data_IF_876579671772
#
_entry.id   IF_876579671772
#
_cell.length_a   1.000
_cell.length_b   1.000
_cell.length_c   1.000
_cell.angle_alpha   90.00
_cell.angle_beta   90.00
_cell.angle_gamma   90.00
#
_symmetry.space_group_name_H-M   'P 1'
#
loop_
_entity.id
_entity.type
_entity.pdbx_description
1 polymer ?
#
# COMPACT_ATOMS: atom_id res chain seq x y z
N UNK A 1 -30.44 -23.85 -11.92
CA UNK A 1 -29.72 -23.14 -13.03
C UNK A 1 -28.44 -22.67 -12.02
N UNK A 2 -27.69 -23.72 -12.10
CA UNK A 2 -26.15 -23.01 -11.43
C UNK A 2 -25.48 -22.55 -12.87
N UNK A 3 -25.46 -20.72 -12.46
CA UNK A 3 -24.54 -19.90 -13.42
C UNK A 3 -23.36 -20.35 -12.99
N UNK A 4 -22.59 -20.69 -14.12
CA UNK A 4 -21.15 -20.62 -14.23
C UNK A 4 -20.56 -19.18 -13.53
N UNK A 5 -20.65 -18.72 -11.95
CA UNK A 5 -19.41 -17.66 -11.49
C UNK A 5 -18.10 -18.02 -12.23
N UNK A 6 -17.75 -17.70 -13.70
CA UNK A 6 -16.66 -17.19 -13.35
C UNK A 6 -16.76 -16.36 -13.12
N UNK A 7 -16.13 -16.05 -12.01
CA UNK A 7 -15.49 -14.89 -11.09
C UNK A 7 -13.81 -14.35 -12.04
N UNK A 8 -14.01 -13.82 -12.80
CA UNK A 8 -12.60 -13.42 -13.33
C UNK A 8 -12.11 -12.86 -12.37
N UNK A 9 -10.93 -13.27 -11.89
CA UNK A 9 -9.94 -12.80 -10.92
C UNK A 9 -9.38 -11.24 -11.26
N UNK A 10 -10.26 -10.25 -11.84
CA UNK A 10 -9.90 -9.02 -11.27
C UNK A 10 -8.75 -8.76 -10.41
N UNK A 11 -7.73 -8.46 -10.37
CA UNK A 11 -6.95 -8.43 -9.25
C UNK A 11 -7.21 -6.72 -8.43
N UNK A 12 -8.03 -5.68 -9.30
CA UNK A 12 -8.21 -4.78 -8.83
C UNK A 12 -9.38 -4.40 -8.47
N UNK A 13 -9.59 -3.54 -7.31
CA UNK A 13 -10.39 -3.17 -6.34
C UNK A 13 -10.92 -1.61 -6.13
N UNK A 14 -11.92 -1.05 -6.60
CA UNK A 14 -12.12 0.21 -6.79
C UNK A 14 -12.29 0.33 -5.09
N UNK A 15 -11.39 1.54 -5.02
CA UNK A 15 -11.42 2.29 -3.79
C UNK A 15 -12.31 2.89 -3.31
N UNK A 16 -12.97 3.06 -1.99
CA UNK A 16 -13.78 3.40 -1.47
C UNK A 16 -14.22 4.10 -0.40
N UNK A 17 -14.62 4.98 0.35
CA UNK A 17 -14.59 5.85 1.58
C UNK A 17 -14.47 4.50 2.80
N UNK A 18 -15.07 2.93 2.52
CA UNK A 18 -14.93 2.49 3.51
C UNK A 18 -13.75 1.74 3.30
N UNK A 19 -13.32 1.61 2.12
CA UNK A 19 -11.55 1.01 1.93
C UNK A 19 -10.41 2.18 2.44
N UNK A 20 -10.67 3.36 2.73
CA UNK A 20 -9.96 4.43 3.39
C UNK A 20 -10.18 4.45 5.23
N UNK A 21 -11.50 3.73 5.55
CA UNK A 21 -11.84 4.24 7.03
C UNK A 21 -10.85 2.81 7.16
N UNK A 22 -10.89 2.12 6.92
CA UNK A 22 -10.44 0.43 6.55
C UNK A 22 -8.60 0.78 7.04
N UNK A 23 -8.32 1.60 5.97
CA UNK A 23 -6.68 1.67 5.91
C UNK A 23 -6.38 2.53 7.44
N UNK A 24 -7.26 3.90 7.48
CA UNK A 24 -6.65 4.49 8.65
C UNK A 24 -6.95 3.95 10.14
N UNK A 25 -7.94 3.24 10.30
CA UNK A 25 -8.01 2.10 11.33
C UNK A 25 -6.93 1.09 11.61
N UNK A 26 -6.24 0.67 10.29
CA UNK A 26 -4.89 -0.58 10.12
C UNK A 26 -4.03 0.61 11.07
N UNK A 27 -3.99 1.51 10.47
CA UNK A 27 -2.44 2.67 10.61
C UNK A 27 -2.83 2.74 12.11
N UNK A 28 -3.95 3.76 12.77
CA UNK A 28 -4.16 3.68 14.05
C UNK A 28 -3.60 1.95 14.99
N UNK A 29 -4.26 1.21 14.48
CA UNK A 29 -3.63 0.37 16.06
C UNK A 29 -2.49 0.00 15.89
N UNK A 30 -1.76 0.36 14.18
CA UNK A 30 -0.10 -0.19 14.56
C UNK A 30 0.36 0.46 15.28
N UNK A 31 -0.18 1.91 14.66
CA UNK A 31 0.39 3.20 16.17
C UNK A 31 0.55 2.52 17.41
N UNK A 32 -0.49 2.38 17.57
CA UNK A 32 -1.24 2.25 19.17
C UNK A 32 -0.07 0.99 19.40
N UNK A 33 -0.04 0.07 18.98
CA UNK A 33 0.76 -1.18 19.50
C UNK A 33 2.08 -0.88 19.19
N UNK A 34 2.70 -0.20 18.72
CA UNK A 34 3.95 0.21 18.31
C UNK A 34 4.00 1.16 19.83
N UNK A 35 3.16 2.29 20.46
CA UNK A 35 3.49 3.23 21.05
C UNK A 35 3.20 2.45 22.64
N UNK A 36 2.42 1.11 22.71
CA UNK A 36 2.43 1.01 23.86
C UNK A 36 3.66 -0.42 24.39
N UNK A 37 4.52 -0.81 23.12
CA UNK A 37 5.62 -2.21 23.79
C UNK A 37 6.47 -0.78 23.25
N UNK A 38 6.42 0.41 22.92
CA UNK A 38 7.92 1.27 23.45
C UNK A 38 7.50 2.35 24.93
N UNK A 39 6.84 1.55 25.49
CA UNK A 39 6.95 1.79 27.39
C UNK A 39 6.65 0.68 27.85
N UNK A 40 8.60 0.76 28.25
CA UNK A 40 8.88 0.34 29.89
C UNK A 40 9.77 0.88 30.80
N UNK A 41 9.08 1.62 32.01
CA UNK A 41 10.08 2.17 32.71
C UNK A 41 10.92 3.23 32.51
N UNK A 42 10.40 4.62 33.31
CA UNK A 42 11.68 4.85 33.90
C UNK A 42 12.46 4.12 34.28
N UNK A 43 14.18 4.05 34.24
CA UNK A 43 14.88 3.66 34.68
C UNK A 43 16.15 4.26 33.87
N UNK A 44 17.17 5.12 34.81
CA UNK A 44 18.02 5.72 34.81
C UNK A 44 19.53 4.95 34.54
N UNK A 45 20.15 5.73 33.57
CA UNK A 45 21.47 5.06 33.37
C UNK A 45 21.90 4.19 31.69
N UNK A 46 22.79 4.88 31.18
CA UNK A 46 24.15 4.06 30.53
C UNK A 46 24.14 3.61 29.09
N UNK A 47 24.79 4.16 28.42
CA UNK A 47 25.52 3.47 27.16
C UNK A 47 25.14 2.10 27.56
N UNK A 48 24.51 1.03 26.76
CA UNK A 48 25.07 -0.01 25.88
C UNK A 48 24.41 -0.20 24.31
N UNK A 49 25.19 -0.70 23.30
CA UNK A 49 24.39 -1.18 22.18
C UNK A 49 24.09 -2.19 22.26
N UNK A 50 23.22 -2.37 22.67
CA UNK A 50 22.38 -4.07 22.84
C UNK A 50 21.01 -3.93 22.03
N UNK A 51 21.40 -5.08 20.58
CA UNK A 51 20.33 -5.74 20.10
C UNK A 51 18.59 -5.27 20.34
N UNK A 52 17.96 -4.35 19.97
CA UNK A 52 16.63 -3.92 19.91
C UNK A 52 16.03 -5.46 19.78
N UNK A 53 15.07 -6.49 20.67
CA UNK A 53 14.35 -7.54 20.25
C UNK A 53 13.76 -7.31 19.12
N UNK A 54 14.37 -8.09 18.18
CA UNK A 54 13.96 -8.14 16.81
C UNK A 54 12.59 -9.28 16.52
N UNK A 55 11.74 -7.77 17.19
CA UNK A 55 10.07 -8.89 16.89
C UNK A 55 10.35 -9.17 15.24
N UNK A 56 10.01 -10.40 14.95
CA UNK A 56 10.26 -10.68 13.40
C UNK A 56 9.30 -10.58 13.03
N UNK A 57 8.63 -9.42 12.65
CA UNK A 57 7.45 -9.21 11.64
C UNK A 57 8.69 -9.19 10.54
N UNK A 58 8.49 -10.13 9.24
CA UNK A 58 9.51 -9.94 8.01
C UNK A 58 9.27 -8.32 7.75
N UNK A 59 10.15 -7.17 7.49
CA UNK A 59 10.19 -6.62 6.73
C UNK A 59 9.37 -6.90 5.23
N UNK A 60 7.98 -6.33 5.57
CA UNK A 60 7.30 -6.38 4.29
C UNK A 60 8.26 -5.43 3.16
N UNK A 61 8.78 -6.26 2.05
CA UNK A 61 9.38 -5.16 0.81
C UNK A 61 8.42 -5.33 -0.09
N UNK A 62 8.66 -4.27 -0.58
CA UNK A 62 8.16 -3.58 -2.61
C UNK A 62 7.70 -4.87 -3.35
N UNK A 63 6.76 -5.63 -3.97
CA UNK A 63 7.00 -6.42 -4.69
C UNK A 63 7.99 -6.82 -5.98
N UNK A 64 9.34 -7.58 -6.29
CA UNK A 64 9.72 -7.01 -7.50
C UNK A 64 9.55 -7.03 -8.84
N UNK A 65 8.40 -8.13 -8.48
CA UNK A 65 7.77 -8.21 -10.18
C UNK A 65 6.72 -6.85 -10.59
N UNK A 66 6.29 -5.68 -9.23
CA UNK A 66 5.92 -4.51 -9.65
C UNK A 66 6.67 -3.08 -9.97
N UNK A 67 7.83 -3.88 -9.88
CA UNK A 67 9.05 -2.86 -10.68
C UNK A 67 9.01 -2.07 -11.68
N UNK A 68 8.71 -0.49 -11.35
CA UNK A 68 8.73 0.07 -12.95
C UNK A 68 10.08 -0.59 -13.94
N UNK A 69 9.02 -1.13 -15.30
CA UNK A 69 10.37 -1.34 -16.16
C UNK A 69 10.22 -2.60 -16.19
N UNK A 70 9.67 -3.51 -15.62
CA UNK A 70 9.65 -4.96 -15.37
C UNK A 70 8.51 -5.45 -16.11
N UNK A 71 8.34 -5.80 -16.68
CA UNK A 71 6.89 -6.70 -17.39
C UNK A 71 6.02 -7.06 -16.52
N UNK A 72 4.64 -6.42 -16.67
CA UNK A 72 3.92 -6.87 -15.88
C UNK A 72 3.42 -8.41 -15.43
N UNK A 73 2.86 -9.22 -14.50
CA UNK A 73 2.21 -11.04 -14.48
C UNK A 73 1.25 -10.54 -15.42
N UNK A 74 1.32 -11.49 -16.03
CA UNK A 74 -0.04 -11.96 -17.31
C UNK A 74 -1.39 -11.24 -16.05
N UNK A 75 -1.72 -11.60 -15.25
CA UNK A 75 -3.03 -11.49 -14.07
C UNK A 75 -3.24 -9.38 -14.70
N UNK A 76 -1.93 -8.66 -14.19
CA UNK A 76 -2.34 -7.29 -13.99
C UNK A 76 -1.44 -6.51 -15.74
N UNK A 77 -1.95 -7.36 -16.81
CA UNK A 77 -1.42 -6.87 -18.19
C UNK A 77 -2.64 -6.44 -18.99
N UNK A 78 -4.08 -6.73 -18.15
CA UNK A 78 -4.98 -5.96 -19.02
C UNK A 78 -5.97 -5.51 -18.26
N UNK A 79 -6.12 -4.16 -17.37
CA UNK A 79 -6.21 -3.31 -16.67
C UNK A 79 -7.93 -2.46 -16.67
N UNK A 80 -9.04 -3.31 -16.09
CA UNK A 80 -10.22 -3.49 -16.60
C UNK A 80 -10.72 -1.55 -16.85
N UNK A 81 -11.32 -1.56 -17.80
CA UNK A 81 -11.73 -0.06 -18.46
C UNK A 81 -12.76 0.88 -17.12
N UNK A 82 -13.45 0.10 -16.92
CA UNK A 82 -14.12 0.64 -16.10
C UNK A 82 -13.67 1.30 -14.99
N UNK A 83 -12.29 1.07 -14.64
CA UNK A 83 -11.60 1.49 -13.86
C UNK A 83 -10.59 2.25 -13.32
N UNK A 84 -10.11 2.80 -15.14
CA UNK A 84 -9.55 3.95 -15.69
C UNK A 84 -9.97 5.27 -15.19
N UNK A 85 -8.81 5.77 -14.87
CA UNK A 85 -9.15 7.08 -14.06
C UNK A 85 -9.78 6.95 -12.87
N UNK A 86 -10.14 5.77 -12.45
CA UNK A 86 -10.35 5.44 -10.75
C UNK A 86 -9.14 5.65 -9.94
N UNK A 87 -9.68 6.19 -8.62
CA UNK A 87 -8.40 4.99 -7.39
C UNK A 87 -8.96 3.56 -7.25
N UNK A 88 -8.07 2.99 -7.37
CA UNK A 88 -7.88 1.46 -6.77
C UNK A 88 -7.27 1.21 -5.71
N UNK A 89 -7.63 0.16 -5.05
CA UNK A 89 -7.01 -0.44 -4.01
C UNK A 89 -5.45 -1.12 -4.12
N UNK A 90 -4.83 -0.95 -3.02
CA UNK A 90 -3.53 -1.41 -2.98
C UNK A 90 -3.45 -2.83 -3.66
N UNK A 91 -2.72 -3.24 -4.61
CA UNK A 91 -1.89 -4.55 -5.31
C UNK A 91 -1.05 -5.17 -4.35
N UNK A 92 0.07 -4.87 -3.27
CA UNK A 92 1.19 -4.55 -2.74
C UNK A 92 0.73 -4.67 -1.36
N UNK A 93 1.16 -6.25 -0.53
CA UNK A 93 0.81 -6.23 0.43
C UNK A 93 1.65 -5.01 1.28
N UNK A 94 2.97 -4.68 0.55
CA UNK A 94 3.85 -3.61 1.35
C UNK A 94 3.18 -2.07 2.00
N UNK A 95 2.08 -1.92 0.78
CA UNK A 95 1.24 -0.68 1.41
C UNK A 95 0.15 -0.65 1.85
N UNK A 96 -0.04 -1.62 2.48
CA UNK A 96 -1.82 -2.25 3.24
C UNK A 96 -1.85 -1.55 4.12
N UNK A 97 -0.86 -0.43 4.98
CA UNK A 97 -1.21 0.06 5.88
C UNK A 97 -0.05 1.47 5.35
N UNK A 98 -0.27 2.12 4.13
CA UNK A 98 0.59 3.35 4.05
C UNK A 98 -0.53 3.95 3.14
N UNK A 99 -0.62 5.50 3.48
CA UNK A 99 -1.29 6.20 2.67
C UNK A 99 -0.58 6.92 1.52
N UNK A 100 -0.58 6.27 0.59
CA UNK A 100 0.05 7.10 -0.75
C UNK A 100 -0.91 8.23 -1.47
N UNK A 101 -0.62 9.34 -1.72
CA UNK A 101 -1.30 10.30 -2.71
C UNK A 101 -0.72 10.27 -4.39
N UNK A 102 -0.90 10.11 -5.21
CA UNK A 102 -0.45 10.15 -6.33
C UNK A 102 -1.27 11.52 -7.30
N UNK A 103 -0.25 12.66 -6.96
CA UNK A 103 -0.55 13.94 -7.72
C UNK A 103 -0.18 13.79 -9.24
N UNK A 104 -1.33 14.10 -10.34
CA UNK A 104 -0.45 14.34 -11.25
C UNK A 104 -0.60 15.91 -11.89
N UNK A 105 1.03 16.11 -12.14
CA UNK A 105 1.03 17.57 -12.97
C UNK A 105 0.64 17.63 -14.43
N UNK A 106 0.01 17.99 -14.72
CA UNK A 106 -0.39 18.08 -16.49
C UNK A 106 0.17 19.15 -16.44
N UNK A 107 1.42 19.08 -16.51
CA UNK A 107 2.12 20.10 -17.31
C UNK A 107 1.78 19.89 -19.23
N UNK A 108 0.64 20.58 -19.40
CA UNK A 108 0.78 20.89 -20.79
C UNK A 108 0.59 22.20 -21.00
N UNK A 109 1.85 22.91 -21.41
CA UNK A 109 2.35 24.60 -21.89
C UNK A 109 2.29 24.20 -23.35
N UNK A 110 1.49 24.35 -24.17
CA UNK A 110 1.90 24.19 -25.35
C UNK A 110 2.25 25.95 -25.48
N UNK A 111 3.60 26.69 -25.10
CA UNK A 111 3.49 27.80 -25.57
C UNK A 111 4.01 27.93 -26.95
N UNK A 112 3.39 28.25 -27.55
CA UNK A 112 3.85 28.21 -29.70
C UNK A 112 5.45 29.04 -29.66
N UNK A 113 6.01 28.68 -30.42
CA UNK A 113 7.31 29.45 -30.82
C UNK A 113 6.64 30.81 -31.93
N UNK A 114 7.09 32.04 -31.68
CA UNK A 114 7.61 33.20 -32.31
C UNK A 114 8.47 32.97 -33.18
#
# INVERSE_FOLDING_TARGET
>A
MDLDEEVDYCPFRRFTRESLFNIERRIAEEKAVKQTEKTPAETDSSDDEGDEPSHHEPELKPNPKLEAGRKLPPSLEDFPAHLTGRPVEDLDEYYHNQLVSITYLNNFVLSAMP
#
